data_IF_176541324366
#
_entry.id   IF_176541324366
#
_cell.length_a   1.000
_cell.length_b   1.000
_cell.length_c   1.000
_cell.angle_alpha   90.00
_cell.angle_beta   90.00
_cell.angle_gamma   90.00
#
_symmetry.space_group_name_H-M   'P 1'
#
loop_
_entity.id
_entity.type
_entity.pdbx_description
1 polymer ?
#
# COMPACT_ATOMS: atom_id res chain seq x y z
N UNK A 1 -18.97 -1.85 -31.71
CA UNK A 1 -19.43 -0.48 -31.27
C UNK A 1 -19.42 -0.84 -29.82
N UNK A 2 -20.26 -2.15 -29.16
CA UNK A 2 -20.34 -2.14 -27.93
C UNK A 2 -19.07 -2.82 -26.60
N UNK A 3 -18.33 -3.63 -27.82
CA UNK A 3 -17.33 -4.25 -26.94
C UNK A 3 -15.78 -3.30 -27.09
N UNK A 4 -15.92 -2.36 -27.96
CA UNK A 4 -14.85 -1.60 -27.60
C UNK A 4 -14.91 -0.61 -26.56
N UNK A 5 -16.52 0.06 -25.83
CA UNK A 5 -16.76 0.78 -25.07
C UNK A 5 -16.35 0.01 -23.40
N UNK A 6 -17.03 -1.62 -23.49
CA UNK A 6 -16.44 -2.30 -22.39
C UNK A 6 -15.11 -2.27 -22.09
N UNK A 7 -13.99 -2.66 -23.01
CA UNK A 7 -12.88 -2.81 -22.39
C UNK A 7 -12.25 -1.76 -22.06
N UNK A 8 -12.85 -0.34 -22.58
CA UNK A 8 -12.30 1.15 -22.14
C UNK A 8 -12.94 1.48 -20.63
N UNK A 9 -14.34 0.73 -20.50
CA UNK A 9 -14.43 1.39 -18.92
C UNK A 9 -13.77 -0.08 -18.15
N UNK A 10 -12.95 -0.88 -18.07
CA UNK A 10 -12.52 -2.16 -17.58
C UNK A 10 -11.05 -1.34 -17.75
N UNK A 11 -10.37 -1.09 -18.65
CA UNK A 11 -9.21 0.25 -18.11
C UNK A 11 -9.31 0.88 -17.50
N UNK A 12 -10.16 1.79 -17.85
CA UNK A 12 -10.08 2.87 -16.47
C UNK A 12 -10.46 2.68 -15.41
N UNK A 13 -10.90 1.72 -14.85
CA UNK A 13 -11.36 1.27 -13.08
C UNK A 13 -10.13 0.42 -12.68
N UNK A 14 -9.21 -0.71 -14.08
CA UNK A 14 -7.89 -0.92 -13.31
C UNK A 14 -6.66 -0.11 -12.95
N UNK A 15 -6.83 1.67 -14.18
CA UNK A 15 -6.38 2.61 -13.47
C UNK A 15 -6.55 3.05 -12.36
N UNK A 16 -7.56 3.27 -12.27
CA UNK A 16 -7.84 3.52 -10.41
C UNK A 16 -7.54 3.25 -9.21
N UNK A 17 -7.59 1.18 -9.48
CA UNK A 17 -7.43 0.79 -8.50
C UNK A 17 -5.81 0.45 -8.37
N UNK A 18 -4.86 0.62 -9.70
CA UNK A 18 -3.73 0.81 -9.38
C UNK A 18 -3.41 2.10 -8.79
N UNK A 19 -3.53 3.39 -9.14
CA UNK A 19 -3.45 4.38 -8.19
C UNK A 19 -4.16 4.55 -6.62
N UNK A 20 -4.71 3.23 -6.52
CA UNK A 20 -5.04 3.69 -5.15
C UNK A 20 -4.58 2.66 -4.65
N UNK A 21 -3.78 1.53 -5.17
CA UNK A 21 -2.84 1.25 -4.72
C UNK A 21 -1.16 1.53 -4.27
N UNK A 22 -1.35 2.58 -5.20
CA UNK A 22 0.15 3.52 -5.03
C UNK A 22 0.18 4.09 -3.87
N UNK A 23 -0.80 5.11 -3.91
CA UNK A 23 -1.32 5.72 -2.50
C UNK A 23 -1.38 5.53 -1.33
N UNK A 24 -1.72 3.63 -1.07
CA UNK A 24 -1.73 3.08 0.09
C UNK A 24 -0.15 2.54 0.84
N UNK A 25 0.64 2.19 -0.80
CA UNK A 25 1.78 2.15 -0.72
C UNK A 25 2.84 3.27 0.10
N UNK A 26 2.92 4.30 -0.76
CA UNK A 26 3.24 5.79 -0.27
C UNK A 26 2.90 6.25 1.24
N UNK A 27 1.45 5.97 1.79
CA UNK A 27 1.43 5.94 2.80
C UNK A 27 1.74 5.36 4.18
N UNK A 28 2.07 3.99 3.68
CA UNK A 28 2.43 2.97 4.43
C UNK A 28 4.36 3.07 5.02
N UNK A 29 5.24 3.52 3.86
CA UNK A 29 6.00 4.24 3.66
C UNK A 29 6.37 5.36 4.37
N UNK A 30 5.66 6.16 4.04
CA UNK A 30 5.51 7.59 5.52
C UNK A 30 5.38 7.08 6.67
N UNK A 31 4.48 6.21 7.17
CA UNK A 31 4.20 5.46 8.44
C UNK A 31 5.70 4.80 8.79
N UNK A 32 6.51 4.10 8.18
CA UNK A 32 7.50 4.02 8.64
C UNK A 32 8.67 4.34 8.84
N UNK A 33 8.97 5.64 7.74
CA UNK A 33 9.58 6.79 8.13
C UNK A 33 9.41 7.60 9.29
N UNK A 34 8.31 7.97 9.61
CA UNK A 34 7.48 8.68 10.69
C UNK A 34 7.87 7.72 11.92
N UNK A 35 7.65 6.52 11.86
CA UNK A 35 7.65 5.56 13.29
C UNK A 35 9.52 5.27 13.32
N UNK A 36 10.56 5.88 12.27
CA UNK A 36 11.83 5.08 12.30
C UNK A 36 12.33 6.83 13.24
N UNK A 37 11.65 7.68 12.73
CA UNK A 37 11.66 9.17 13.43
C UNK A 37 11.52 9.64 15.01
N UNK A 38 10.30 8.51 15.12
CA UNK A 38 9.76 8.41 16.77
C UNK A 38 10.61 7.75 17.41
N UNK A 39 10.80 6.58 17.25
CA UNK A 39 11.40 5.24 17.75
C UNK A 39 12.97 5.76 18.01
N UNK A 40 13.96 6.69 17.16
CA UNK A 40 15.29 7.07 17.16
C UNK A 40 15.73 7.59 18.12
N UNK A 41 15.49 8.26 18.99
CA UNK A 41 15.80 8.52 20.57
C UNK A 41 15.51 7.76 21.02
N UNK A 42 14.89 6.30 21.31
CA UNK A 42 15.21 5.09 22.17
C UNK A 42 16.18 4.26 21.52
N UNK A 43 16.35 4.00 20.83
CA UNK A 43 17.38 3.16 19.73
C UNK A 43 18.98 3.62 19.98
N UNK A 44 19.16 4.61 21.14
CA UNK A 44 20.54 4.93 21.03
C UNK A 44 21.35 5.74 20.41
N UNK A 45 22.52 5.52 20.28
CA UNK A 45 23.78 6.06 18.87
C UNK A 45 23.33 4.74 18.05
N UNK A 46 23.36 5.00 16.78
CA UNK A 46 23.70 4.41 15.93
C UNK A 46 24.44 4.79 14.84
N UNK A 47 25.22 3.83 14.18
CA UNK A 47 26.11 4.36 12.83
C UNK A 47 25.16 4.85 11.54
N UNK A 48 25.19 5.56 10.33
CA UNK A 48 24.51 6.20 9.84
C UNK A 48 24.13 4.68 8.62
N UNK A 49 24.91 3.67 8.96
CA UNK A 49 25.09 1.95 8.02
C UNK A 49 23.73 1.21 9.09
N UNK A 50 23.47 1.82 10.60
CA UNK A 50 22.84 0.79 11.38
C UNK A 50 21.43 1.50 10.94
N UNK A 51 21.24 3.17 10.99
CA UNK A 51 19.74 3.70 10.60
C UNK A 51 19.23 3.19 9.48
N UNK A 52 20.18 3.47 8.56
CA UNK A 52 19.78 2.94 6.81
C UNK A 52 19.31 1.25 7.14
N UNK A 53 19.95 0.41 7.79
CA UNK A 53 19.45 -0.82 8.11
C UNK A 53 17.91 -1.35 8.96
N UNK A 54 18.29 -0.11 9.35
CA UNK A 54 16.50 0.03 10.89
C UNK A 54 15.61 0.26 9.64
N UNK A 55 15.97 1.31 8.80
CA UNK A 55 14.75 1.81 7.97
C UNK A 55 14.76 1.29 6.76
N UNK A 56 15.34 0.52 5.95
CA UNK A 56 15.34 -0.80 5.44
C UNK A 56 14.45 -1.69 5.69
N UNK A 57 14.50 -2.57 7.14
CA UNK A 57 13.86 -3.56 7.62
C UNK A 57 12.52 -2.67 7.91
N UNK A 58 12.52 -1.68 8.36
CA UNK A 58 10.74 -1.25 8.46
C UNK A 58 10.05 -0.72 6.89
N UNK A 59 10.81 -0.80 6.08
CA UNK A 59 10.08 -0.86 4.52
C UNK A 59 9.86 -2.06 4.29
N UNK A 60 11.05 -2.91 4.31
CA UNK A 60 10.97 -4.48 3.90
C UNK A 60 9.77 -5.23 4.65
N UNK A 61 9.26 -4.84 5.64
CA UNK A 61 8.29 -4.99 7.12
C UNK A 61 7.02 -4.81 6.42
N UNK A 62 6.64 -3.68 6.50
CA UNK A 62 5.68 -2.97 5.52
C UNK A 62 5.34 -3.61 4.48
N UNK A 63 6.16 -4.13 3.41
CA UNK A 63 6.01 -4.29 2.06
C UNK A 63 5.60 -5.78 2.23
N UNK A 64 6.13 -6.58 3.17
CA UNK A 64 5.92 -7.82 3.53
C UNK A 64 4.02 -8.18 3.87
N UNK A 65 3.96 -7.00 4.37
CA UNK A 65 2.24 -7.15 4.88
C UNK A 65 1.71 -6.61 4.07
N UNK A 66 1.95 -5.88 3.24
CA UNK A 66 1.07 -4.99 2.32
C UNK A 66 1.03 -5.73 0.63
N UNK A 67 2.36 -6.50 0.65
CA UNK A 67 2.33 -6.84 -0.70
C UNK A 67 1.10 -8.21 -0.99
N UNK A 68 0.67 -9.00 0.17
CA UNK A 68 -0.13 -10.19 0.05
C UNK A 68 -1.94 -9.60 0.12
N UNK A 69 -1.74 -8.32 0.54
CA UNK A 69 -3.08 -7.64 0.86
C UNK A 69 -3.36 -7.04 -0.51
N UNK A 70 -2.51 -6.59 -0.97
CA UNK A 70 -2.63 -5.86 -2.32
C UNK A 70 -3.07 -6.53 -3.53
N UNK A 71 -2.46 -7.81 -3.49
CA UNK A 71 -2.81 -9.03 -4.31
C UNK A 71 -4.41 -9.45 -4.12
N UNK A 72 -4.64 -9.94 -2.65
CA UNK A 72 -5.91 -10.15 -2.65
C UNK A 72 -7.22 -8.66 -3.50
N UNK A 73 -6.87 -7.40 -2.96
CA UNK A 73 -7.50 -6.39 -4.01
C UNK A 73 -7.38 -6.28 -5.06
N UNK A 74 -6.20 -6.82 -5.44
CA UNK A 74 -6.43 -6.93 -7.33
C UNK A 74 -7.43 -8.53 -7.96
N UNK A 75 -7.12 -9.14 -7.13
CA UNK A 75 -8.28 -10.16 -7.44
C UNK A 75 -9.92 -9.76 -7.21
N UNK A 76 -9.80 -9.76 -5.76
CA UNK A 76 -11.43 -9.07 -5.67
C UNK A 76 -11.81 -8.25 -6.68
N UNK A 77 -10.83 -7.32 -6.83
CA UNK A 77 -11.03 -6.53 -7.71
C UNK A 77 -11.72 -6.98 -9.52
N UNK A 78 -10.63 -7.98 -9.81
CA UNK A 78 -11.24 -8.61 -11.37
C UNK A 78 -11.99 -9.86 -11.20
N UNK A 79 -12.59 -10.38 -9.73
CA UNK A 79 -13.73 -11.56 -9.25
C UNK A 79 -14.80 -10.43 -9.45
N UNK A 80 -14.97 -8.96 -9.75
CA UNK A 80 -15.89 -8.03 -9.65
C UNK A 80 -16.59 -8.00 -7.77
N UNK A 81 -15.89 -8.20 -6.67
CA UNK A 81 -15.95 -8.20 -5.38
C UNK A 81 -15.61 -6.73 -4.75
N UNK A 82 -16.00 -5.71 -5.21
CA UNK A 82 -16.33 -4.27 -5.00
C UNK A 82 -16.13 -4.23 -3.60
N UNK A 83 -17.11 -4.64 -2.90
CA UNK A 83 -16.99 -4.47 -1.34
C UNK A 83 -15.59 -5.49 -0.42
N UNK A 84 -14.91 -6.31 -0.98
CA UNK A 84 -13.91 -6.85 -0.49
C UNK A 84 -13.20 -6.02 -1.00
N UNK A 85 -13.07 -5.01 -1.81
CA UNK A 85 -11.85 -4.01 -1.84
C UNK A 85 -12.05 -2.94 -1.28
N UNK A 86 -13.33 -2.54 -0.74
CA UNK A 86 -13.77 -1.36 0.04
C UNK A 86 -13.24 -1.91 1.25
N UNK A 87 -13.60 -3.29 1.87
CA UNK A 87 -12.65 -3.06 3.24
C UNK A 87 -11.53 -3.23 3.21
N UNK A 88 -10.55 -3.65 2.33
CA UNK A 88 -9.36 -3.43 2.29
C UNK A 88 -8.73 -2.07 2.50
N UNK A 89 -9.70 -1.23 1.74
CA UNK A 89 -9.91 0.07 1.47
C UNK A 89 -9.40 0.50 3.25
N UNK A 90 -10.26 0.14 3.76
CA UNK A 90 -10.65 0.88 5.49
C UNK A 90 -9.46 0.54 6.39
N UNK A 91 -8.79 -0.73 5.70
CA UNK A 91 -7.91 -1.34 6.78
C UNK A 91 -6.60 -0.35 6.52
N UNK A 92 -5.88 0.42 5.44
CA UNK A 92 -4.74 1.18 5.39
C UNK A 92 -5.23 2.72 4.92
N UNK A 93 -6.52 2.75 5.00
CA UNK A 93 -7.16 4.37 4.90
C UNK A 93 -7.32 4.77 6.22
N UNK A 94 -6.98 5.15 7.47
CA UNK A 94 -8.06 5.20 8.70
C UNK A 94 -8.96 6.73 8.38
N UNK A 95 -9.98 6.69 8.26
CA UNK A 95 -11.14 7.69 8.14
C UNK A 95 -10.63 8.35 9.63
N UNK A 96 -9.97 9.57 9.27
CA UNK A 96 -9.89 11.18 10.30
C UNK A 96 -10.95 11.83 9.99
#
# INVERSE_FOLDING_TARGET
MEIEAGKSDESLRQIDLGREISAIQDQLQEIARAEMARQRRRLGQLSPEQEHAVEALLISTINKISNPVIEQMRRSFDEGQVERVNRWRSVFVPVY
#
